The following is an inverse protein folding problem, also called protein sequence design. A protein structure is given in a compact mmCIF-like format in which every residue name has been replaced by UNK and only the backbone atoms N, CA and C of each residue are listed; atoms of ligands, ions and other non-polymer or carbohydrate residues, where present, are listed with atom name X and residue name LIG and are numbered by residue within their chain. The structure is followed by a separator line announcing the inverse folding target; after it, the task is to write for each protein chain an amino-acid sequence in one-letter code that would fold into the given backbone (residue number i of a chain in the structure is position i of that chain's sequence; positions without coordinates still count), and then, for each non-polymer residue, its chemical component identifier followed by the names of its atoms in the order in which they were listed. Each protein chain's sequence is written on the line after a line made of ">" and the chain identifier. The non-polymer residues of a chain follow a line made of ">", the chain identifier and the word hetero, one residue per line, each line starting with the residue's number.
data_IF_472352920755
#
_entry.id   IF_472352920755
#
_cell.length_a   1.000
_cell.length_b   1.000
_cell.length_c   1.000
_cell.angle_alpha   90.00
_cell.angle_beta   90.00
_cell.angle_gamma   90.00
#
_symmetry.space_group_name_H-M   'P 1'
#
loop_
_entity.id
_entity.type
_entity.pdbx_description
1 polymer ?
#
# COMPACT_ATOMS: atom_id res chain seq x y z
N UNK A 1 -16.80 -13.28 17.98
CA UNK A 1 -17.62 -13.76 16.46
C UNK A 1 -17.85 -12.30 15.95
N UNK A 2 -17.01 -11.37 15.21
CA UNK A 2 -17.39 -10.52 14.78
C UNK A 2 -18.00 -10.51 13.50
N UNK A 3 -18.69 -10.61 13.11
CA UNK A 3 -19.44 -10.18 11.57
C UNK A 3 -18.48 -9.20 11.23
N UNK A 4 -17.48 -9.39 10.46
CA UNK A 4 -16.85 -8.48 9.16
C UNK A 4 -18.19 -8.14 8.12
N UNK A 5 -18.84 -7.26 8.16
CA UNK A 5 -19.82 -6.83 7.11
C UNK A 5 -18.88 -6.31 6.26
N UNK A 6 -19.70 -6.90 4.80
CA UNK A 6 -19.13 -6.89 3.65
C UNK A 6 -19.18 -5.76 2.38
N UNK A 7 -19.27 -4.35 3.68
CA UNK A 7 -19.59 -3.00 3.34
C UNK A 7 -18.59 -2.27 3.28
N UNK A 8 -17.50 -2.60 2.95
CA UNK A 8 -16.40 -1.49 3.38
C UNK A 8 -14.42 -1.32 2.35
N UNK A 9 -15.29 -0.77 1.17
CA UNK A 9 -14.30 -0.52 0.43
C UNK A 9 -15.30 0.60 -0.91
N UNK A 10 -16.07 1.50 -0.31
CA UNK A 10 -16.85 2.30 -1.25
C UNK A 10 -17.37 3.52 -0.68
N UNK A 11 -16.40 4.21 0.12
CA UNK A 11 -17.50 5.19 0.22
C UNK A 11 -17.45 6.21 -1.47
N UNK A 12 -18.22 6.00 -2.25
CA UNK A 12 -18.64 6.16 -3.49
C UNK A 12 -19.51 7.74 -3.21
N UNK A 13 -19.20 8.84 -3.31
CA UNK A 13 -19.44 10.17 -3.70
C UNK A 13 -20.46 9.88 -4.64
N UNK A 14 -21.69 9.86 -4.15
CA UNK A 14 -22.47 10.35 -5.49
C UNK A 14 -22.85 11.09 -6.02
N UNK A 15 -22.47 10.99 -7.16
CA UNK A 15 -22.67 11.48 -8.81
C UNK A 15 -22.85 10.54 -9.50
N UNK A 16 -24.04 10.66 -10.19
CA UNK A 16 -24.98 9.99 -11.29
C UNK A 16 -24.27 9.83 -12.46
N UNK A 17 -23.21 9.22 -12.80
CA UNK A 17 -22.34 8.88 -14.02
C UNK A 17 -21.52 7.85 -13.23
N UNK A 18 -21.36 6.69 -13.78
CA UNK A 18 -20.23 5.80 -13.86
C UNK A 18 -19.27 6.19 -14.36
N UNK A 19 -18.83 6.95 -12.92
CA UNK A 19 -17.38 7.15 -13.19
C UNK A 19 -16.47 5.54 -13.33
N UNK A 20 -15.67 5.65 -14.19
CA UNK A 20 -14.65 4.55 -14.58
C UNK A 20 -13.65 5.59 -13.93
N UNK A 21 -13.08 4.78 -12.80
CA UNK A 21 -11.94 5.23 -12.30
C UNK A 21 -10.62 4.99 -12.83
N UNK A 22 -10.00 6.20 -13.62
CA UNK A 22 -8.74 6.18 -14.17
C UNK A 22 -7.66 6.41 -14.03
N UNK A 23 -7.91 7.70 -12.28
CA UNK A 23 -7.23 7.79 -11.51
C UNK A 23 -6.77 7.08 -9.90
N UNK A 24 -5.50 6.85 -10.18
CA UNK A 24 -5.45 6.27 -8.50
C UNK A 24 -5.92 7.89 -7.46
N UNK A 25 -5.98 8.83 -7.71
CA UNK A 25 -6.69 10.05 -6.89
C UNK A 25 -8.06 9.77 -6.49
N UNK A 26 -8.89 9.40 -6.90
CA UNK A 26 -10.42 8.67 -6.96
C UNK A 26 -10.43 8.07 -5.85
N UNK A 27 -9.00 7.12 -5.17
CA UNK A 27 -9.45 6.31 -4.28
C UNK A 27 -8.73 6.70 -2.66
N UNK A 28 -8.98 6.08 -1.68
CA UNK A 28 -9.30 6.26 -0.83
C UNK A 28 -8.37 5.21 0.05
N UNK A 29 -6.97 5.54 0.85
CA UNK A 29 -6.81 4.25 2.28
C UNK A 29 -7.36 5.37 3.55
N UNK A 30 -8.01 4.46 4.28
CA UNK A 30 -8.55 5.63 5.74
C UNK A 30 -8.61 6.87 5.40
N UNK A 31 -9.27 6.84 4.17
CA UNK A 31 -9.56 8.32 4.08
C UNK A 31 -8.82 9.51 3.58
N UNK A 32 -7.87 9.08 3.34
CA UNK A 32 -6.88 9.76 2.86
C UNK A 32 -6.69 9.31 0.80
N UNK A 33 -5.93 10.39 0.24
CA UNK A 33 -5.67 9.84 -1.18
C UNK A 33 -4.81 10.78 -1.37
N UNK A 34 -3.94 9.60 -2.33
CA UNK A 34 -2.52 10.46 -3.33
C UNK A 34 -2.72 11.30 -3.55
N UNK A 35 -1.61 12.66 -3.18
CA UNK A 35 -2.11 14.19 -3.69
C UNK A 35 -2.75 14.61 -2.73
N UNK A 36 -3.15 14.48 -1.56
CA UNK A 36 -3.89 15.05 -0.29
C UNK A 36 -2.56 15.25 0.69
N UNK A 37 -2.19 16.16 1.65
CA UNK A 37 -1.53 16.71 2.51
C UNK A 37 -1.92 15.69 3.54
N UNK A 38 -0.69 14.95 4.38
CA UNK A 38 -1.04 14.29 5.25
C UNK A 38 -0.86 15.14 6.85
N UNK A 39 -0.61 16.58 6.55
CA UNK A 39 -1.28 17.67 8.07
C UNK A 39 -2.90 17.50 7.99
N UNK A 40 -3.98 17.26 7.09
CA UNK A 40 -4.80 17.30 6.47
C UNK A 40 -5.62 16.27 7.42
N UNK A 41 -4.85 15.24 7.82
CA UNK A 41 -5.18 14.24 9.09
C UNK A 41 -4.32 13.64 10.44
N UNK A 42 -2.82 14.29 10.01
CA UNK A 42 -2.19 14.13 11.65
C UNK A 42 -1.25 15.54 11.83
N UNK A 43 -0.96 15.99 12.97
CA UNK A 43 0.20 16.60 13.24
C UNK A 43 1.58 16.69 12.82
N UNK A 44 2.08 17.65 12.38
CA UNK A 44 3.62 17.58 12.03
C UNK A 44 4.14 16.53 12.53
N UNK A 45 4.22 16.67 14.28
CA UNK A 45 5.08 15.79 14.78
C UNK A 45 5.03 14.62 14.73
N UNK A 46 3.21 14.28 14.58
CA UNK A 46 3.11 12.84 14.59
C UNK A 46 3.45 12.11 12.75
N UNK A 47 3.63 13.22 12.24
CA UNK A 47 4.20 12.91 10.93
C UNK A 47 6.03 12.25 11.31
N UNK A 48 6.73 13.30 11.71
CA UNK A 48 7.96 13.29 11.79
C UNK A 48 8.59 12.09 12.63
N UNK A 49 7.49 11.96 13.90
CA UNK A 49 8.19 11.05 14.57
C UNK A 49 8.20 9.56 13.93
N UNK A 50 6.94 9.76 12.72
CA UNK A 50 6.20 8.25 12.08
C UNK A 50 7.36 7.99 11.22
N UNK A 51 8.37 8.26 10.61
CA UNK A 51 9.47 8.26 9.59
C UNK A 51 10.13 7.18 10.11
N UNK A 52 10.87 6.54 8.52
CA UNK A 52 11.37 5.18 8.88
C UNK A 52 12.56 5.49 7.55
N UNK A 53 13.66 5.24 7.63
CA UNK A 53 14.26 5.10 6.90
C UNK A 53 15.19 3.36 6.72
N UNK A 54 13.73 3.11 5.29
CA UNK A 54 13.85 2.29 4.86
C UNK A 54 15.06 2.14 3.95
N UNK A 55 15.18 3.32 3.10
CA UNK A 55 15.46 3.43 1.70
C UNK A 55 16.85 3.54 1.66
N UNK A 56 18.45 4.04 0.69
CA UNK A 56 19.45 4.58 0.67
C UNK A 56 19.07 5.97 0.37
N UNK A 57 18.65 6.20 -1.03
CA UNK A 57 18.16 7.14 -0.94
C UNK A 57 17.42 8.33 -0.35
N UNK A 58 17.25 8.96 -0.40
CA UNK A 58 16.41 10.05 0.60
C UNK A 58 15.29 11.20 -0.09
N UNK A 59 15.18 11.15 -1.51
CA UNK A 59 14.68 11.04 -2.60
C UNK A 59 12.57 11.75 -1.71
N UNK A 60 12.64 10.81 -1.36
CA UNK A 60 10.87 10.46 -0.62
C UNK A 60 11.49 9.32 0.77
N UNK A 61 10.22 10.08 1.38
CA UNK A 61 10.43 9.50 2.61
C UNK A 61 9.17 8.75 2.86
N UNK A 62 9.31 7.70 4.16
CA UNK A 62 7.64 7.15 4.26
C UNK A 62 8.02 7.02 5.71
N UNK A 63 6.27 7.14 6.37
CA UNK A 63 6.09 7.35 7.38
C UNK A 63 5.31 5.85 7.86
N UNK A 64 5.03 5.59 8.75
CA UNK A 64 4.28 4.84 9.21
C UNK A 64 3.40 5.15 10.83
N UNK A 65 1.81 5.51 9.54
CA UNK A 65 0.90 5.95 10.71
C UNK A 65 0.41 4.60 11.23
N UNK A 66 -0.04 5.26 12.71
CA UNK A 66 -0.94 4.19 13.28
C UNK A 66 -1.73 4.85 14.04
N UNK A 67 -3.28 4.54 13.89
CA UNK A 67 -4.39 5.38 14.13
C UNK A 67 -5.18 4.16 14.88
N UNK A 68 -5.75 4.73 15.79
CA UNK A 68 -7.15 3.93 16.32
C UNK A 68 -8.54 4.17 15.96
N UNK A 69 -8.17 4.85 15.08
CA UNK A 69 -9.56 5.87 14.01
C UNK A 69 -9.30 5.26 12.55
N UNK A 70 -8.09 4.18 12.49
CA UNK A 70 -8.26 3.34 11.05
C UNK A 70 -9.52 2.65 11.07
N UNK A 71 -9.93 2.28 10.09
CA UNK A 71 -11.40 1.16 10.39
C UNK A 71 -10.68 -0.19 9.56
N UNK A 72 -10.02 -0.49 8.55
CA UNK A 72 -9.87 -1.86 7.73
C UNK A 72 -8.68 -2.23 7.68
N UNK A 73 -7.29 -1.18 7.52
CA UNK A 73 -5.86 -1.33 7.93
C UNK A 73 -5.44 -1.37 9.42
N UNK A 74 -4.54 -2.01 9.69
CA UNK A 74 -3.74 -2.33 11.04
C UNK A 74 -2.94 -0.79 11.06
N UNK A 75 -2.31 -0.53 10.20
CA UNK A 75 -1.88 0.63 9.82
C UNK A 75 -1.41 1.35 8.38
N UNK A 76 -0.49 2.35 7.55
CA UNK A 76 -1.25 3.01 6.62
C UNK A 76 0.78 3.32 6.88
N UNK A 77 1.24 3.41 5.79
CA UNK A 77 2.86 3.53 4.73
C UNK A 77 2.27 4.85 3.84
N UNK A 78 2.51 5.82 4.62
CA UNK A 78 2.42 6.73 3.34
C UNK A 78 3.98 7.62 3.23
N UNK A 79 4.06 8.15 1.69
CA UNK A 79 5.31 8.59 1.00
C UNK A 79 5.73 9.80 0.73
N UNK A 80 5.96 10.60 0.89
CA UNK A 80 6.29 11.69 0.39
C UNK A 80 7.84 12.62 0.56
N UNK A 81 7.51 13.42 -0.69
CA UNK A 81 8.78 13.90 -1.07
C UNK A 81 9.51 14.74 0.46
N UNK A 82 10.98 14.63 0.16
CA UNK A 82 11.64 15.13 2.20
C UNK A 82 12.03 16.23 1.78
N UNK A 83 11.58 16.69 0.90
CA UNK A 83 11.90 18.16 1.45
C UNK A 83 10.46 19.39 1.55
N UNK A 84 8.92 18.31 0.83
CA UNK A 84 8.11 18.65 0.75
C UNK A 84 7.37 19.37 1.96
N UNK A 85 7.47 20.55 2.64
CA UNK A 85 6.35 20.43 3.94
C UNK A 85 5.56 20.95 4.26
N UNK A 86 4.76 20.55 2.51
CA UNK A 86 3.05 20.23 2.74
C UNK A 86 2.93 18.48 3.35
N UNK A 87 3.99 18.15 3.22
CA UNK A 87 4.02 16.16 3.05
C UNK A 87 2.22 15.71 1.91
N UNK A 88 2.82 15.95 0.80
CA UNK A 88 1.78 15.78 -0.07
C UNK A 88 1.94 14.15 -0.77
N UNK A 89 1.17 13.44 -0.09
CA UNK A 89 0.77 11.97 -0.58
C UNK A 89 0.77 11.60 -1.86
N UNK A 90 2.28 11.19 -2.89
CA UNK A 90 3.02 10.52 -3.80
C UNK A 90 2.74 8.40 -3.75
N UNK A 91 2.72 8.20 -2.28
CA UNK A 91 2.37 6.66 -2.23
C UNK A 91 1.53 6.46 -0.63
N UNK A 92 0.89 5.39 -1.13
CA UNK A 92 -0.39 5.52 0.15
C UNK A 92 -0.39 3.79 0.29
N UNK A 93 0.14 3.35 1.41
CA UNK A 93 -0.52 1.73 0.99
C UNK A 93 -0.61 1.51 2.68
N UNK A 94 -2.19 1.04 2.43
CA UNK A 94 -2.67 0.05 3.85
C UNK A 94 -2.12 -1.24 4.21
N UNK A 95 -2.03 -1.53 4.94
CA UNK A 95 -1.44 -2.72 5.73
C UNK A 95 -1.89 -3.45 7.16
N UNK A 96 -2.48 -4.49 6.77
CA UNK A 96 -2.89 -5.48 7.42
C UNK A 96 -2.14 -6.80 7.90
N UNK A 97 -1.82 -7.16 9.31
CA UNK A 97 -0.73 -8.20 9.62
C UNK A 97 -1.41 -9.33 10.01
N UNK A 98 -0.87 -10.25 9.93
CA UNK A 98 -1.40 -11.71 9.56
C UNK A 98 -0.31 -12.65 10.20
N UNK A 99 -0.36 -12.54 11.66
CA UNK A 99 0.65 -12.79 12.58
C UNK A 99 1.23 -14.82 12.33
N UNK A 100 0.01 -15.62 12.09
CA UNK A 100 0.32 -17.03 11.46
C UNK A 100 -0.43 -17.56 10.72
N UNK A 101 -1.02 -16.82 9.60
CA UNK A 101 -2.11 -17.21 8.58
C UNK A 101 -2.06 -16.51 7.33
N UNK A 102 -0.65 -16.99 6.38
CA UNK A 102 -0.55 -16.09 5.66
C UNK A 102 -1.82 -16.97 4.30
N UNK A 103 -2.32 -17.58 4.60
CA UNK A 103 -3.23 -18.38 3.20
C UNK A 103 -4.52 -17.29 3.91
N UNK A 104 -4.76 -16.77 5.26
CA UNK A 104 -5.77 -15.52 4.42
C UNK A 104 -5.42 -14.78 4.18
N UNK A 105 -4.13 -13.79 3.88
CA UNK A 105 -3.74 -12.93 2.85
C UNK A 105 -3.94 -12.91 1.98
N UNK A 106 -3.52 -14.83 1.31
CA UNK A 106 -3.88 -14.66 -0.14
C UNK A 106 -5.49 -15.05 -0.59
N UNK A 107 -5.98 -15.06 0.45
CA UNK A 107 -7.47 -15.30 0.21
C UNK A 107 -7.91 -13.90 0.20
N UNK A 108 -7.54 -13.24 1.04
CA UNK A 108 -7.85 -11.85 1.35
C UNK A 108 -7.70 -10.72 0.19
N UNK A 109 -6.27 -11.35 -0.88
CA UNK A 109 -5.76 -10.80 -1.54
C UNK A 109 -6.57 -10.95 -2.67
N UNK A 110 -7.15 -12.30 -3.28
CA UNK A 110 -7.79 -12.51 -4.29
C UNK A 110 -9.28 -12.02 -4.39
N UNK A 111 -9.82 -12.25 -3.27
CA UNK A 111 -10.50 -11.04 -2.72
C UNK A 111 -10.65 -9.34 -3.62
N UNK A 112 -9.53 -8.81 -2.93
CA UNK A 112 -9.42 -7.62 -3.62
C UNK A 112 -9.25 -7.27 -5.05
N UNK A 113 -8.63 -8.24 -5.55
CA UNK A 113 -8.57 -8.28 -6.76
C UNK A 113 -9.20 -8.47 -7.65
N UNK A 114 -10.36 -9.18 -7.02
CA UNK A 114 -11.36 -9.40 -7.91
C UNK A 114 -12.38 -8.18 -7.98
N UNK A 115 -12.26 -7.32 -7.06
CA UNK A 115 -13.13 -5.57 -6.61
C UNK A 115 -12.18 -4.92 -7.60
N UNK A 116 -10.95 -5.07 -7.60
CA UNK A 116 -10.17 -3.56 -8.35
C UNK A 116 -10.29 -3.78 -10.04
N UNK A 117 -10.22 -4.99 -10.22
CA UNK A 117 -10.35 -5.63 -11.85
C UNK A 117 -12.24 -5.46 -12.03
N UNK A 118 -12.85 -4.80 -11.09
CA UNK A 118 -14.21 -3.99 -12.11
C UNK A 118 -13.93 -3.02 -11.75
N UNK A 119 -13.73 -2.30 -11.06
CA UNK A 119 -13.02 -0.75 -10.90
C UNK A 119 -12.15 -0.21 -11.80
N UNK A 120 -11.12 -0.98 -12.12
CA UNK A 120 -9.92 -0.25 -13.02
C UNK A 120 -9.65 -1.12 -14.20
N UNK A 121 -11.04 -1.16 -14.93
CA UNK A 121 -11.19 -1.59 -16.37
C UNK A 121 -10.25 -1.00 -17.56
N UNK A 122 -9.53 0.17 -17.09
CA UNK A 122 -8.81 0.56 -18.32
C UNK A 122 -6.66 0.70 -17.98
N UNK A 123 -7.13 -0.44 -16.43
CA UNK A 123 -5.38 -0.46 -16.10
C UNK A 123 -5.06 -2.31 -16.46
N UNK A 124 -3.71 -1.70 -16.93
CA UNK A 124 -3.24 -3.04 -17.66
C UNK A 124 -2.70 -4.06 -16.10
N UNK A 125 -3.12 -5.23 -16.06
CA UNK A 125 -3.18 -6.21 -14.93
C UNK A 125 -1.39 -6.57 -15.52
N UNK A 126 -0.84 -6.72 -14.33
CA UNK A 126 0.82 -7.24 -14.20
C UNK A 126 0.49 -8.14 -12.85
N UNK A 127 0.12 -9.41 -13.49
CA UNK A 127 0.45 -10.25 -12.37
C UNK A 127 1.72 -11.49 -12.11
N UNK A 128 2.00 -10.93 -11.11
CA UNK A 128 3.73 -11.20 -10.58
C UNK A 128 3.80 -12.97 -10.40
N UNK A 129 2.47 -13.43 -9.67
CA UNK A 129 2.43 -14.34 -8.75
C UNK A 129 3.58 -14.30 -7.66
N UNK A 130 3.95 -15.41 -6.95
CA UNK A 130 4.67 -15.12 -6.18
C UNK A 130 6.25 -15.18 -6.76
N UNK A 131 7.01 -14.61 -6.06
CA UNK A 131 8.27 -14.91 -6.09
C UNK A 131 9.29 -14.78 -5.03
N UNK A 132 10.46 -14.55 -4.64
CA UNK A 132 11.32 -14.54 -3.63
C UNK A 132 11.51 -12.99 -3.26
N UNK A 133 11.49 -12.56 -1.84
CA UNK A 133 11.00 -11.68 -1.31
C UNK A 133 12.74 -10.83 -1.49
N UNK A 134 13.16 -9.89 -2.22
CA UNK A 134 14.28 -9.24 -2.46
C UNK A 134 15.22 -8.86 -1.15
N UNK A 135 14.88 -8.80 0.15
CA UNK A 135 15.58 -8.88 1.19
C UNK A 135 16.12 -10.04 1.70
N UNK A 136 15.21 -10.96 1.71
CA UNK A 136 15.48 -12.14 1.99
C UNK A 136 16.77 -12.98 1.04
N UNK A 137 17.81 -12.72 1.23
CA UNK A 137 18.96 -13.01 0.85
C UNK A 137 19.08 -15.02 0.41
N UNK A 138 17.81 -14.97 1.52
CA UNK A 138 18.30 -17.36 1.81
C UNK A 138 17.08 -17.12 0.30
N UNK A 139 16.14 -16.56 0.27
CA UNK A 139 15.34 -16.84 -0.72
C UNK A 139 14.02 -17.72 -0.51
N UNK A 140 13.75 -18.11 1.28
CA UNK A 140 12.75 -18.71 1.31
C UNK A 140 11.59 -17.70 1.76
N UNK A 141 11.79 -16.31 1.96
CA UNK A 141 10.16 -15.35 2.29
C UNK A 141 10.12 -15.39 0.79
N UNK A 142 8.80 -14.67 0.62
CA UNK A 142 8.03 -14.65 -0.52
C UNK A 142 7.07 -13.50 -0.52
N UNK A 143 7.03 -13.23 -1.39
CA UNK A 143 6.24 -11.80 -1.96
C UNK A 143 5.19 -12.47 -3.29
N UNK A 144 3.82 -12.56 -2.79
CA UNK A 144 2.78 -12.66 -3.95
C UNK A 144 2.43 -11.30 -4.33
N UNK A 145 2.54 -10.69 -5.39
CA UNK A 145 1.88 -9.70 -6.34
C UNK A 145 0.86 -9.53 -7.33
N UNK A 146 0.20 -8.19 -7.36
CA UNK A 146 -0.73 -8.08 -8.48
C UNK A 146 -0.41 -6.40 -8.77
N UNK A 147 -0.14 -5.73 -9.80
CA UNK A 147 -0.03 -4.69 -10.23
C UNK A 147 -1.40 -4.11 -11.09
N UNK A 148 -1.72 -3.06 -11.12
CA UNK A 148 -2.77 -2.66 -12.29
C UNK A 148 -1.97 -1.19 -12.48
N UNK A 149 -1.16 -1.06 -13.62
CA UNK A 149 -1.00 0.22 -14.31
C UNK A 149 -2.30 1.08 -15.02
N UNK A 150 -1.62 2.65 -14.56
CA UNK A 150 -2.47 3.82 -15.29
C UNK A 150 -2.09 3.57 -16.47
N UNK A 151 -2.29 4.41 -17.89
CA UNK A 151 -1.89 5.27 -18.49
C UNK A 151 -0.66 6.54 -18.13
N UNK A 152 -1.32 7.11 -17.09
CA UNK A 152 -0.72 7.75 -16.34
C UNK A 152 0.99 7.95 -15.59
N UNK A 153 1.19 6.40 -15.86
CA UNK A 153 2.01 5.21 -15.13
C UNK A 153 2.10 5.58 -13.97
N UNK A 154 1.10 6.34 -12.82
CA UNK A 154 0.59 5.58 -11.85
C UNK A 154 0.39 4.54 -11.96
N UNK A 155 -0.33 3.41 -10.66
CA UNK A 155 0.05 1.94 -10.18
C UNK A 155 -1.07 1.70 -8.87
N UNK A 156 -1.92 1.28 -8.76
CA UNK A 156 -2.01 0.33 -7.46
C UNK A 156 -1.77 -0.92 -7.68
N UNK A 157 -1.64 -1.62 -6.60
CA UNK A 157 -0.77 -2.77 -6.21
C UNK A 157 -1.57 -3.62 -5.29
N UNK A 158 -1.75 -5.06 -4.72
CA UNK A 158 -1.88 -5.74 -4.09
C UNK A 158 -0.83 -6.50 -3.97
N UNK A 159 -0.47 -6.98 -2.62
CA UNK A 159 0.72 -7.99 -2.33
C UNK A 159 0.33 -8.69 -0.67
N UNK A 160 0.77 -9.68 -0.54
CA UNK A 160 1.26 -11.02 0.38
C UNK A 160 2.44 -10.32 0.90
N UNK A 161 2.88 -10.68 1.79
CA UNK A 161 4.36 -10.88 2.45
C UNK A 161 4.23 -12.12 3.20
N UNK A 162 4.97 -13.39 2.67
CA UNK A 162 4.96 -14.17 3.83
C UNK A 162 6.51 -14.63 3.92
N UNK A 163 6.89 -14.04 5.42
CA UNK A 163 8.60 -14.09 5.78
C UNK A 163 8.48 -15.68 6.53
N UNK A 164 9.81 -16.01 6.02
CA UNK A 164 10.51 -17.23 6.71
C UNK A 164 10.40 -17.27 8.16
N UNK A 165 10.27 -18.19 9.02
CA UNK A 165 10.33 -18.09 10.34
C UNK A 165 11.39 -18.02 11.04
N UNK A 166 12.36 -18.11 10.36
CA UNK A 166 13.88 -17.47 10.74
C UNK A 166 13.76 -15.77 10.55
N UNK A 167 12.98 -15.04 9.78
CA UNK A 167 13.22 -13.91 9.47
C UNK A 167 12.07 -13.49 10.76
N UNK A 168 10.95 -13.58 10.85
CA UNK A 168 9.87 -13.57 12.15
C UNK A 168 10.30 -13.38 13.44
N UNK A 169 11.39 -14.76 13.56
CA UNK A 169 12.34 -14.43 14.85
C UNK A 169 13.38 -13.40 14.84
N UNK A 170 14.31 -13.58 13.77
CA UNK A 170 15.20 -12.75 13.85
C UNK A 170 15.63 -11.17 13.32
N UNK A 171 14.24 -10.80 13.08
CA UNK A 171 14.03 -9.46 12.64
C UNK A 171 12.75 -8.86 13.03
N UNK A 172 11.68 -9.71 13.53
CA UNK A 172 10.41 -9.83 13.94
C UNK A 172 9.54 -9.15 12.62
N UNK A 173 10.27 -9.84 11.57
CA UNK A 173 9.10 -9.60 9.99
C UNK A 173 7.76 -10.53 11.03
N UNK A 174 6.60 -9.99 9.81
CA UNK A 174 4.85 -10.17 9.87
C UNK A 174 4.73 -10.58 8.85
N UNK A 175 4.16 -11.71 8.46
CA UNK A 175 3.28 -11.60 7.33
C UNK A 175 1.80 -10.44 7.22
N UNK A 176 2.03 -9.96 5.75
CA UNK A 176 1.26 -8.87 5.59
C UNK A 176 0.65 -8.74 4.39
N UNK A 177 -0.61 -8.04 4.18
CA UNK A 177 -1.46 -7.72 3.24
C UNK A 177 -1.37 -6.02 3.10
N UNK A 178 -0.58 -5.98 1.75
CA UNK A 178 -0.57 -4.31 1.38
C UNK A 178 -1.12 -4.15 0.35
N UNK A 179 -1.90 -3.26 0.28
CA UNK A 179 -2.54 -2.82 -0.65
C UNK A 179 -2.47 -1.16 -1.15
N UNK A 180 -1.87 -0.69 -2.14
CA UNK A 180 -1.31 0.55 -2.13
C UNK A 180 -1.61 1.23 -3.87
N UNK A 181 -1.33 2.42 -4.01
CA UNK A 181 -1.61 3.48 -4.68
C UNK A 181 -0.48 4.95 -4.87
N UNK A 182 0.15 4.22 -5.85
CA UNK A 182 1.59 4.70 -5.94
C UNK A 182 1.25 5.95 -7.11
N UNK A 183 2.20 7.14 -7.55
CA UNK A 183 2.61 7.34 -8.25
C UNK A 183 3.83 7.01 -9.34
N UNK A 184 3.69 7.77 -10.39
CA UNK A 184 4.99 6.63 -11.39
C UNK A 184 5.85 7.46 -11.21
N UNK A 185 6.38 8.43 -10.15
CA UNK A 185 7.75 8.99 -10.43
C UNK A 185 7.97 8.26 -9.17
N UNK A 186 7.21 7.83 -7.89
CA UNK A 186 7.60 7.53 -6.73
C UNK A 186 7.65 6.24 -6.83
N UNK A 187 7.37 5.10 -8.13
CA UNK A 187 7.33 4.08 -8.54
C UNK A 187 8.58 4.10 -9.00
N UNK A 188 9.01 4.98 -10.08
CA UNK A 188 10.07 4.97 -10.64
C UNK A 188 11.23 4.69 -9.79
N UNK A 189 11.19 6.11 -8.90
CA UNK A 189 12.27 5.98 -7.47
C UNK A 189 12.63 4.62 -7.08
N UNK A 190 11.45 3.82 -6.41
CA UNK A 190 11.59 2.89 -5.74
C UNK A 190 12.31 1.77 -6.49
N UNK A 191 12.05 1.24 -7.89
CA UNK A 191 12.59 0.36 -8.87
C UNK A 191 13.80 0.87 -8.93
N UNK A 192 14.31 2.08 -9.19
CA UNK A 192 15.63 2.26 -9.99
C UNK A 192 16.43 3.24 -8.70
N UNK A 193 16.33 3.84 -7.86
CA UNK A 193 16.93 4.90 -7.12
C UNK A 193 17.32 4.08 -5.94
N UNK A 194 16.05 4.11 -4.95
CA UNK A 194 15.66 3.84 -3.52
C UNK A 194 17.31 3.03 -2.67
N UNK A 195 17.20 2.17 -3.72
CA UNK A 195 18.25 1.06 -3.44
C UNK A 195 19.46 1.14 -3.41
N UNK A 196 19.87 1.88 -4.33
CA UNK A 196 21.39 2.05 -4.90
C UNK A 196 22.29 2.75 -4.30
#
# INVERSE_FOLDING_TARGET
>A
MKRLSLYLFLVLLTLPTPSQADDIRDFQIEGMSVGDSLLDHFSEEEIESSIRNYHKDHTFKTADMYSSEFNIYDGVQAMFKQDDRKYIIHGLIGVTFYENNIEECYAKKDEIFLEMKKLFKNAVIDDRGSYSHPVDITGKSKVTAVYFEFKSKDYAQIKCFDWSKDREVTERDTDTLRVGLLTGELGYWLTNVAYN
#
